data_IF_643919710787
#
_entry.id   IF_643919710787
#
_cell.length_a   1.000
_cell.length_b   1.000
_cell.length_c   1.000
_cell.angle_alpha   90.00
_cell.angle_beta   90.00
_cell.angle_gamma   90.00
#
_symmetry.space_group_name_H-M   'P 1'
#
loop_
_entity.id
_entity.type
_entity.pdbx_description
1 polymer ?
#
# COMPACT_ATOMS: atom_id res chain seq x y z
N UNK A 1 -19.62 3.77 5.17
CA UNK A 1 -19.64 2.56 6.05
C UNK A 1 -18.48 1.90 6.26
N UNK A 2 -17.42 2.85 7.25
CA UNK A 2 -16.01 2.16 6.62
C UNK A 2 -15.73 1.54 8.25
N UNK A 3 -15.66 0.22 7.24
CA UNK A 3 -14.73 -0.94 8.26
C UNK A 3 -13.82 -0.55 9.05
N UNK A 4 -13.88 -0.75 10.17
CA UNK A 4 -13.02 -0.62 11.29
C UNK A 4 -11.53 -1.49 11.07
N UNK A 5 -11.07 -1.24 9.83
CA UNK A 5 -10.37 -2.88 10.31
C UNK A 5 -8.64 -2.14 10.41
N UNK A 6 -8.81 -2.57 11.68
CA UNK A 6 -7.35 -2.72 11.98
C UNK A 6 -6.65 -3.54 11.67
N UNK A 7 -5.86 -3.23 9.94
CA UNK A 7 -5.63 -4.71 9.47
C UNK A 7 -4.56 -3.77 8.63
N UNK A 8 -3.37 -4.21 8.28
CA UNK A 8 -2.22 -4.21 7.21
C UNK A 8 -2.70 -4.49 6.16
N UNK A 9 -2.59 -3.86 4.86
CA UNK A 9 -2.85 -4.46 3.65
C UNK A 9 -1.86 -4.30 3.16
N UNK A 10 -1.68 -5.52 1.95
CA UNK A 10 -0.51 -5.22 0.82
C UNK A 10 -1.46 -5.63 -0.32
N UNK A 11 -0.17 -4.80 -1.31
CA UNK A 11 -0.91 -4.45 -2.65
C UNK A 11 0.44 -4.30 -3.78
N UNK A 12 0.32 -5.45 -4.38
CA UNK A 12 1.43 -5.49 -6.01
C UNK A 12 0.65 -5.19 -7.04
N UNK A 13 1.47 -4.60 -7.92
CA UNK A 13 1.41 -3.38 -8.51
C UNK A 13 0.10 -1.99 -8.66
N UNK A 14 0.19 -1.65 -7.43
CA UNK A 14 -0.57 -0.46 -6.27
C UNK A 14 -0.02 0.66 -7.05
N UNK A 15 0.80 1.01 -8.04
CA UNK A 15 1.17 2.37 -8.89
C UNK A 15 0.50 2.41 -9.74
N UNK A 16 -0.62 1.26 -10.51
CA UNK A 16 -1.17 2.05 -11.27
C UNK A 16 -2.84 1.32 -11.34
N UNK A 17 -3.85 1.55 -12.41
CA UNK A 17 -4.85 0.52 -12.62
C UNK A 17 -5.58 0.02 -11.47
N UNK A 18 -5.99 -0.75 -11.54
CA UNK A 18 -7.24 -1.50 -10.55
C UNK A 18 -6.59 -2.01 -9.04
N UNK A 19 -5.55 -2.06 -8.84
CA UNK A 19 -4.35 -2.14 -7.77
C UNK A 19 -3.76 -1.07 -6.73
N UNK A 20 -3.55 0.49 -7.53
CA UNK A 20 -4.12 1.53 -6.95
C UNK A 20 -5.56 1.90 -6.40
N UNK A 21 -7.06 1.91 -7.23
CA UNK A 21 -8.09 1.97 -6.68
C UNK A 21 -8.49 0.94 -5.22
N UNK A 22 -7.59 0.13 -5.37
CA UNK A 22 -7.58 -1.04 -3.99
C UNK A 22 -6.64 -0.46 -3.07
N UNK A 23 -5.67 0.22 -3.45
CA UNK A 23 -5.02 0.43 -2.51
C UNK A 23 -5.42 1.70 -1.27
N UNK A 24 -5.77 2.75 -2.54
CA UNK A 24 -6.93 3.89 -2.31
C UNK A 24 -7.75 3.45 -1.38
N UNK A 25 -8.91 2.38 -1.89
CA UNK A 25 -9.88 2.02 -0.65
C UNK A 25 -9.61 2.00 0.35
N UNK A 26 -8.51 0.55 0.54
CA UNK A 26 -8.02 0.49 2.01
C UNK A 26 -7.94 1.75 2.91
N UNK A 27 -7.37 2.68 2.71
CA UNK A 27 -6.88 3.85 3.24
C UNK A 27 -7.97 4.42 3.74
N UNK A 28 -9.04 4.69 2.53
CA UNK A 28 -10.55 5.30 3.26
C UNK A 28 -11.29 3.92 3.80
N UNK A 29 -10.94 3.19 3.24
CA UNK A 29 -11.96 1.97 4.49
C UNK A 29 -11.42 2.17 6.06
N UNK A 30 -9.85 2.58 6.24
CA UNK A 30 -9.58 2.83 7.59
C UNK A 30 -8.46 2.02 7.95
N UNK A 31 -7.94 1.29 6.80
CA UNK A 31 -6.88 0.51 7.38
C UNK A 31 -5.46 1.03 7.90
N UNK A 32 -5.27 0.27 8.46
CA UNK A 32 -3.92 1.39 9.56
C UNK A 32 -2.96 1.38 8.64
N UNK A 33 -2.19 0.52 8.06
CA UNK A 33 -0.90 0.54 7.63
C UNK A 33 -1.54 -0.17 5.85
N UNK A 34 -0.63 0.55 4.81
CA UNK A 34 -0.99 -0.18 3.52
C UNK A 34 0.05 0.30 2.42
N UNK A 35 0.71 -1.30 2.29
CA UNK A 35 1.86 -1.41 1.48
C UNK A 35 1.67 -1.17 0.31
N UNK A 36 1.97 -0.31 -0.54
CA UNK A 36 1.72 -0.09 -2.39
C UNK A 36 3.54 -1.01 -2.71
N UNK A 37 3.16 -1.92 -3.28
CA UNK A 37 4.31 -2.50 -3.84
C UNK A 37 4.19 -2.36 -5.18
N UNK A 38 4.86 -1.81 -6.31
CA UNK A 38 5.06 -1.56 -7.81
C UNK A 38 6.52 -1.77 -8.00
N UNK A 39 6.78 -2.65 -9.62
CA UNK A 39 7.88 -2.39 -10.07
C UNK A 39 8.54 -0.42 -9.96
N UNK A 40 7.72 -0.12 -10.53
CA UNK A 40 8.02 2.13 -9.95
C UNK A 40 7.86 1.83 -8.98
N UNK A 41 8.95 2.19 -8.41
CA UNK A 41 8.96 3.09 -7.19
C UNK A 41 8.29 4.93 -7.22
N UNK A 42 8.35 5.15 -7.98
CA UNK A 42 7.86 6.82 -8.40
C UNK A 42 6.23 6.75 -8.27
N UNK A 43 5.64 5.81 -8.98
CA UNK A 43 4.23 5.24 -9.38
C UNK A 43 3.46 5.24 -7.80
N UNK A 44 4.17 4.10 -7.41
CA UNK A 44 4.07 3.53 -5.30
C UNK A 44 4.01 4.75 -4.86
N UNK A 45 4.93 5.23 -4.57
CA UNK A 45 5.07 7.02 -3.66
C UNK A 45 4.28 7.97 -4.08
N UNK A 46 3.86 8.01 -5.49
CA UNK A 46 2.72 9.13 -5.95
C UNK A 46 1.02 8.38 -4.63
N UNK A 47 0.84 7.01 -5.33
CA UNK A 47 -0.22 6.40 -4.58
C UNK A 47 -0.36 6.25 -3.02
N UNK A 48 0.74 6.52 -2.84
CA UNK A 48 1.53 6.26 -1.30
C UNK A 48 0.83 8.02 -1.00
N UNK A 49 1.24 8.88 -1.27
CA UNK A 49 0.96 9.76 -0.90
C UNK A 49 -0.63 10.28 -1.48
N UNK A 50 -1.15 10.19 -2.21
CA UNK A 50 -2.51 10.10 -2.55
C UNK A 50 -3.38 9.33 -1.66
N UNK A 51 -2.91 8.04 -1.20
CA UNK A 51 -3.87 7.54 0.13
C UNK A 51 -3.85 8.09 1.22
N UNK A 52 -2.83 8.50 1.89
CA UNK A 52 -2.67 9.62 2.75
C UNK A 52 -3.64 10.32 3.00
N UNK A 53 -3.51 11.36 1.62
CA UNK A 53 -4.49 12.42 1.77
C UNK A 53 -6.08 12.25 2.04
N UNK A 54 -6.59 10.60 1.60
CA UNK A 54 -7.73 10.57 1.75
C UNK A 54 -8.02 9.24 2.90
N UNK A 55 -7.15 9.09 3.80
CA UNK A 55 -7.53 8.38 4.71
C UNK A 55 -8.56 8.74 5.43
N UNK A 56 -9.05 7.55 6.25
CA UNK A 56 -9.82 7.90 7.11
C UNK A 56 -9.88 7.38 8.74
N UNK A 57 -8.43 6.64 8.66
CA UNK A 57 -7.74 6.57 9.96
C UNK A 57 -6.82 7.50 10.51
N UNK A 58 -5.93 8.04 11.51
CA UNK A 58 -5.69 9.09 11.99
C UNK A 58 -4.38 8.70 11.88
N UNK A 59 -4.32 6.89 12.01
CA UNK A 59 -3.21 6.13 12.45
C UNK A 59 -2.68 5.80 11.48
N UNK A 60 -2.85 6.23 9.94
CA UNK A 60 -2.80 5.56 8.90
C UNK A 60 -0.94 5.95 8.49
N UNK A 61 -0.61 4.89 7.61
CA UNK A 61 0.84 4.63 7.04
C UNK A 61 0.68 4.40 6.01
N UNK A 62 1.03 5.05 4.92
CA UNK A 62 1.52 4.45 3.82
C UNK A 62 2.91 3.85 3.75
N UNK A 63 3.48 2.47 2.91
CA UNK A 63 4.34 2.21 2.66
C UNK A 63 4.70 1.77 1.02
N UNK A 64 5.59 2.93 0.26
CA UNK A 64 5.56 2.73 -0.85
C UNK A 64 6.94 1.85 -0.92
N UNK A 65 6.48 0.73 -1.93
CA UNK A 65 8.01 -0.42 -2.27
C UNK A 65 8.00 -0.72 -3.15
N UNK A 66 9.23 -0.73 -4.05
CA UNK A 66 10.05 -0.92 -4.89
C UNK A 66 10.36 -2.67 -4.70
N UNK A 67 9.08 -3.27 -5.71
CA UNK A 67 9.11 -4.86 -5.99
C UNK A 67 9.02 -4.86 -7.41
N UNK A 68 9.98 -6.25 -7.60
CA UNK A 68 9.86 -6.96 -8.47
C UNK A 68 9.46 -8.56 -8.20
N UNK A 69 7.88 -8.55 -8.44
CA UNK A 69 7.27 -10.00 -8.11
C UNK A 69 8.39 -11.20 -9.30
N UNK A 70 9.07 -11.27 -9.68
CA UNK A 70 10.12 -12.08 -10.90
C UNK A 70 10.88 -12.47 -10.06
N UNK A 71 11.89 -11.41 -8.41
CA UNK A 71 12.62 -11.95 -7.54
C UNK A 71 12.20 -11.98 -6.39
N UNK A 72 12.78 -13.05 -6.06
CA UNK A 72 12.47 -13.86 -4.91
C UNK A 72 12.86 -13.09 -3.76
N UNK A 73 13.81 -12.48 -3.72
CA UNK A 73 14.67 -11.38 -2.78
C UNK A 73 13.72 -10.67 -2.52
N UNK A 74 13.25 -9.59 -3.33
CA UNK A 74 12.65 -8.47 -3.61
C UNK A 74 10.80 -8.90 -2.97
N UNK A 75 10.48 -9.71 -3.14
CA UNK A 75 9.04 -10.60 -2.56
C UNK A 75 9.42 -10.67 -1.20
N UNK A 76 10.79 -11.43 -0.58
CA UNK A 76 10.67 -11.42 0.63
C UNK A 76 11.00 -9.97 1.55
N UNK A 77 11.83 -8.94 0.76
CA UNK A 77 12.37 -7.43 1.60
C UNK A 77 10.61 -7.11 1.41
N UNK A 78 9.82 -6.90 0.47
CA UNK A 78 8.41 -6.31 0.77
C UNK A 78 7.59 -7.01 1.90
N UNK A 79 7.81 -8.13 2.19
CA UNK A 79 6.82 -8.84 3.06
C UNK A 79 7.31 -8.18 4.83
N UNK A 80 8.91 -8.38 4.49
CA UNK A 80 9.70 -7.85 6.40
C UNK A 80 9.33 -6.07 6.05
N UNK A 81 9.36 -5.26 4.63
CA UNK A 81 8.69 -4.06 5.31
C UNK A 81 7.47 -3.18 5.46
N UNK A 82 6.62 -4.58 5.40
CA UNK A 82 5.28 -4.55 6.26
C UNK A 82 4.64 -5.13 7.47
N UNK A 83 5.71 -5.61 7.55
CA UNK A 83 6.01 -6.23 9.12
C UNK A 83 6.83 -5.31 10.64
N UNK A 84 6.67 -4.10 10.16
CA UNK A 84 7.45 -3.03 11.24
C UNK A 84 6.56 -1.79 11.46
#
# INVERSE_FOLDING_TARGET
MSLQINSVSLVTGAGSGIAKVIALTYSVEGARDVVIADLNYKAALQTAQESELIATNPTYRPHAVAVDVTDTESVNYMVTAGSM
#
